data_IF_341759897846
#
_entry.id   IF_341759897846
#
_cell.length_a   1.000
_cell.length_b   1.000
_cell.length_c   1.000
_cell.angle_alpha   90.00
_cell.angle_beta   90.00
_cell.angle_gamma   90.00
#
_symmetry.space_group_name_H-M   'P 1'
#
loop_
_entity.id
_entity.type
_entity.pdbx_description
1 polymer ?
#
# COMPACT_ATOMS: atom_id res chain seq x y z
N UNK A 1 -10.19 7.05 -17.44
CA UNK A 1 -9.85 6.20 -15.99
C UNK A 1 -9.08 6.48 -15.30
N UNK A 2 -9.20 7.02 -13.86
CA UNK A 2 -8.51 7.55 -13.36
C UNK A 2 -7.66 6.80 -12.90
N UNK A 3 -5.83 7.53 -13.20
CA UNK A 3 -4.82 6.68 -12.65
C UNK A 3 -4.70 6.95 -11.09
N UNK A 4 -4.77 5.65 -10.39
CA UNK A 4 -4.61 5.50 -8.75
C UNK A 4 -3.66 5.56 -8.90
N UNK A 5 -3.13 6.81 -8.40
CA UNK A 5 -1.88 7.00 -7.57
C UNK A 5 -1.26 5.88 -6.59
N UNK A 6 -0.13 4.98 -7.31
CA UNK A 6 0.17 4.05 -6.48
C UNK A 6 1.84 4.48 -5.44
N UNK A 7 1.13 4.96 -4.56
CA UNK A 7 2.18 6.15 -3.77
C UNK A 7 2.75 4.35 -2.63
N UNK A 8 1.88 3.65 -2.38
CA UNK A 8 2.40 2.60 -1.40
C UNK A 8 2.15 1.19 -1.71
N UNK A 9 3.03 0.30 -1.30
CA UNK A 9 3.12 -0.93 -1.77
C UNK A 9 3.43 -2.07 -0.14
N UNK A 10 3.30 -3.18 -0.36
CA UNK A 10 4.08 -4.21 0.71
C UNK A 10 5.03 -5.30 -0.13
N UNK A 11 6.41 -4.93 0.93
CA UNK A 11 7.29 -5.92 1.54
C UNK A 11 7.36 -7.29 2.46
N UNK A 12 7.67 -8.73 2.04
CA UNK A 12 7.33 -9.67 2.46
C UNK A 12 9.00 -9.49 3.16
N UNK A 13 9.28 -10.05 4.90
CA UNK A 13 10.15 -10.06 5.44
C UNK A 13 10.28 -11.27 6.11
N UNK A 14 11.25 -12.13 7.00
CA UNK A 14 11.17 -12.62 7.51
C UNK A 14 10.21 -12.95 9.04
N UNK A 15 9.25 -12.07 9.09
CA UNK A 15 8.22 -11.42 10.39
C UNK A 15 7.51 -11.21 9.97
N UNK A 16 7.07 -11.33 8.65
CA UNK A 16 5.54 -11.17 8.29
C UNK A 16 5.53 -10.44 6.69
N UNK A 17 4.64 -9.38 6.36
CA UNK A 17 4.58 -8.36 5.37
C UNK A 17 4.65 -7.25 6.21
N UNK A 18 5.22 -6.04 5.42
CA UNK A 18 5.06 -4.85 6.15
C UNK A 18 4.56 -3.71 4.88
N UNK A 19 4.24 -2.87 4.81
CA UNK A 19 3.92 -1.48 4.08
C UNK A 19 5.00 -0.58 4.01
N UNK A 20 5.44 -0.12 2.64
CA UNK A 20 6.45 0.34 2.22
C UNK A 20 5.98 1.67 1.07
N UNK A 21 6.81 2.77 1.17
CA UNK A 21 6.84 4.15 0.01
C UNK A 21 7.25 3.90 -1.22
N UNK A 22 6.99 3.95 -2.10
CA UNK A 22 7.35 3.59 -3.21
C UNK A 22 7.82 4.81 -3.89
N UNK A 23 7.01 6.13 -3.27
CA UNK A 23 7.37 7.66 -4.15
C UNK A 23 7.69 8.64 -2.67
N UNK A 24 8.24 9.47 -3.15
CA UNK A 24 8.44 10.45 -2.44
C UNK A 24 8.27 11.59 -3.19
N UNK A 25 8.44 13.07 -2.98
CA UNK A 25 7.92 12.96 -1.66
C UNK A 25 5.60 12.83 -1.86
N UNK A 26 5.69 12.90 -0.50
CA UNK A 26 4.12 11.74 -0.43
C UNK A 26 2.72 13.02 -0.86
N UNK A 27 3.23 14.52 -0.68
CA UNK A 27 2.47 15.80 -1.35
C UNK A 27 3.54 16.42 -1.95
N UNK A 28 3.18 16.99 -3.40
CA UNK A 28 4.70 18.01 -3.51
C UNK A 28 4.50 19.11 -3.74
N UNK A 29 3.74 19.68 -2.73
CA UNK A 29 3.56 20.89 -1.91
C UNK A 29 1.70 21.42 -2.15
N UNK A 30 1.21 21.45 -1.07
CA UNK A 30 -0.11 21.56 -1.03
C UNK A 30 -0.27 22.95 -0.47
N UNK A 31 -0.94 24.38 -0.85
CA UNK A 31 -0.82 25.53 -1.25
C UNK A 31 -2.24 25.69 -0.81
N UNK A 32 -3.03 25.19 -0.13
CA UNK A 32 -4.53 25.25 0.51
C UNK A 32 -4.69 23.99 1.18
N UNK A 33 -5.74 23.76 2.27
CA UNK A 33 -6.15 23.13 3.02
C UNK A 33 -7.18 21.68 2.10
N UNK A 34 -7.85 23.00 0.97
CA UNK A 34 -8.04 21.08 0.23
C UNK A 34 -7.72 20.91 -0.47
N UNK A 35 -5.95 21.30 -0.62
CA UNK A 35 -5.41 20.29 -1.62
C UNK A 35 -5.20 19.01 -1.16
N UNK A 36 -4.64 19.55 0.57
CA UNK A 36 -4.17 18.51 1.29
C UNK A 36 -5.31 17.55 2.10
N UNK A 37 -6.65 17.88 2.19
CA UNK A 37 -7.50 17.04 2.17
C UNK A 37 -7.85 16.14 1.43
N UNK A 38 -7.71 16.88 -0.40
CA UNK A 38 -7.71 16.05 -1.57
C UNK A 38 -6.49 14.72 -1.17
N UNK A 39 -5.26 15.23 -1.21
CA UNK A 39 -4.08 14.73 -1.49
C UNK A 39 -3.93 13.19 -0.30
N UNK A 40 -4.84 13.26 0.93
CA UNK A 40 -4.75 12.47 2.30
C UNK A 40 -5.99 11.87 1.52
N UNK A 41 -7.08 12.17 0.63
CA UNK A 41 -7.53 11.41 0.87
C UNK A 41 -7.40 10.08 -0.22
N UNK A 42 -6.98 10.60 -1.30
CA UNK A 42 -6.10 10.15 -2.37
C UNK A 42 -4.89 8.84 -1.42
N UNK A 43 -3.82 9.43 -0.46
CA UNK A 43 -3.50 8.22 -0.36
C UNK A 43 -3.96 7.47 0.95
N UNK A 44 -4.75 7.47 1.89
CA UNK A 44 -5.63 6.65 2.05
C UNK A 44 -6.83 5.47 0.86
N UNK A 45 -7.00 6.05 -0.14
CA UNK A 45 -7.37 4.95 -0.80
C UNK A 45 -6.21 4.14 -0.92
N UNK A 46 -5.03 4.58 -1.77
CA UNK A 46 -4.06 3.82 -1.87
C UNK A 46 -3.53 2.90 -0.80
N UNK A 47 -3.57 3.29 0.57
CA UNK A 47 -3.70 2.23 1.73
C UNK A 47 -4.15 0.94 1.76
N UNK A 48 -5.45 1.58 1.67
CA UNK A 48 -6.99 0.46 1.56
C UNK A 48 -6.33 -0.29 0.59
N UNK A 49 -6.33 -0.14 -1.18
CA UNK A 49 -5.95 -1.09 -1.76
C UNK A 49 -4.93 -1.97 -1.29
N UNK A 50 -3.44 -1.06 -0.82
CA UNK A 50 -2.08 -2.01 -0.33
C UNK A 50 -2.80 -3.22 0.56
N UNK A 51 -3.92 -2.35 1.86
CA UNK A 51 -3.96 -3.60 2.97
C UNK A 51 -4.77 -4.40 2.17
N UNK A 52 -6.34 -4.57 1.50
CA UNK A 52 -6.66 -5.97 0.71
C UNK A 52 -5.73 -6.59 0.00
N UNK A 53 -4.64 -6.01 -0.83
CA UNK A 53 -3.61 -7.06 -1.34
C UNK A 53 -2.33 -8.12 -0.66
N UNK A 54 -2.20 -7.24 0.45
CA UNK A 54 -1.35 -7.60 2.02
C UNK A 54 -1.83 -8.52 1.94
N UNK A 55 -3.15 -8.65 2.66
CA UNK A 55 -4.02 -9.39 3.17
C UNK A 55 -4.27 -10.88 2.61
N UNK A 56 -4.70 -10.37 1.24
CA UNK A 56 -4.45 -11.43 0.59
C UNK A 56 -3.36 -12.23 -0.04
N UNK A 57 -2.06 -11.79 0.17
CA UNK A 57 -1.09 -12.13 0.29
C UNK A 57 -0.59 -13.05 1.48
N UNK A 58 -0.85 -12.82 2.40
CA UNK A 58 -0.39 -13.35 3.38
C UNK A 58 -1.39 -14.40 3.69
N UNK A 59 -3.09 -14.46 3.09
CA UNK A 59 -3.38 -15.70 3.46
C UNK A 59 -2.98 -16.83 2.21
N UNK A 60 -2.41 -16.61 0.97
CA UNK A 60 -2.02 -17.18 0.03
C UNK A 60 -1.06 -18.09 0.65
N UNK A 61 0.22 -17.55 1.33
CA UNK A 61 1.10 -17.84 2.19
C UNK A 61 1.02 -18.77 3.57
N UNK A 62 -0.04 -18.76 4.24
CA UNK A 62 -0.63 -19.43 4.73
C UNK A 62 -1.30 -20.89 4.27
N UNK A 63 -1.95 -20.94 3.70
CA UNK A 63 -2.44 -21.90 2.45
C UNK A 63 -1.23 -22.59 1.74
N UNK A 64 -0.27 -22.40 2.14
CA UNK A 64 0.96 -23.13 0.80
C UNK A 64 0.80 -24.47 1.90
N UNK A 65 1.05 -25.85 0.94
CA UNK A 65 1.50 -26.96 1.87
C UNK A 65 2.46 -26.88 1.73
N UNK A 66 2.63 -27.44 3.31
CA UNK A 66 4.05 -27.67 4.17
C UNK A 66 4.80 -28.46 3.16
N UNK A 67 5.61 -28.10 1.79
CA UNK A 67 6.62 -28.32 0.96
C UNK A 67 7.82 -29.11 1.71
N UNK A 68 7.99 -30.09 2.45
CA UNK A 68 8.91 -30.48 2.94
C UNK A 68 9.79 -30.53 1.88
N UNK A 69 11.30 -30.26 1.52
CA UNK A 69 12.52 -30.86 1.08
C UNK A 69 13.22 -31.20 1.58
#
# INVERSE_FOLDING_TARGET
>A
MADTIKVFDFEYTASGALVVVRREPLCPGCMSDGEVDAQIALLKEDLDAVAVRMKRAIRREENKPLTFQ
#
